data_IF_405135447001
#
_entry.id   IF_405135447001
#
_cell.length_a   1.000
_cell.length_b   1.000
_cell.length_c   1.000
_cell.angle_alpha   90.00
_cell.angle_beta   90.00
_cell.angle_gamma   90.00
#
_symmetry.space_group_name_H-M   'P 1'
#
loop_
_entity.id
_entity.type
_entity.pdbx_description
1 polymer ?
#
# COMPACT_ATOMS: atom_id res chain seq x y z
N UNK A 1 -8.66 13.02 10.24
CA UNK A 1 -8.49 12.35 8.71
C UNK A 1 -6.72 12.59 9.05
N UNK A 2 -6.16 11.03 8.39
CA UNK A 2 -4.76 11.44 8.15
C UNK A 2 -4.29 10.41 7.16
N UNK A 3 -3.12 11.22 6.69
CA UNK A 3 -2.33 10.40 5.44
C UNK A 3 -0.85 9.61 6.26
N UNK A 4 -1.16 8.35 5.51
CA UNK A 4 -0.34 7.18 6.12
C UNK A 4 0.67 6.81 4.79
N UNK A 5 1.93 7.06 4.37
CA UNK A 5 2.57 5.75 3.71
C UNK A 5 3.15 4.47 4.55
N UNK A 6 3.07 3.22 3.53
CA UNK A 6 3.20 2.76 3.99
C UNK A 6 4.07 1.84 3.09
N UNK A 7 5.49 2.16 3.72
CA UNK A 7 6.79 1.36 2.51
C UNK A 7 6.86 -0.33 2.85
N UNK A 8 6.75 -1.02 1.66
CA UNK A 8 7.21 -2.48 1.63
C UNK A 8 8.25 -2.57 0.67
N UNK A 9 9.06 -3.53 1.19
CA UNK A 9 10.12 -4.14 0.31
C UNK A 9 9.11 -4.82 -0.92
N UNK A 10 9.69 -5.22 -2.26
CA UNK A 10 8.99 -5.90 -3.26
C UNK A 10 9.36 -7.13 -3.02
N UNK A 11 8.97 -7.96 -2.22
CA UNK A 11 8.78 -9.59 -1.32
C UNK A 11 7.05 -9.71 -1.27
N UNK A 12 6.85 -10.73 -1.47
CA UNK A 12 5.25 -10.62 -1.19
C UNK A 12 4.97 -11.10 0.32
N UNK A 13 5.51 -11.93 1.22
CA UNK A 13 5.62 -11.96 2.63
C UNK A 13 5.20 -10.40 3.20
N UNK A 14 6.23 -9.41 2.40
CA UNK A 14 6.14 -7.81 3.22
C UNK A 14 4.81 -6.69 2.79
N UNK A 15 4.45 -7.31 1.60
CA UNK A 15 3.59 -6.50 0.69
C UNK A 15 2.02 -6.92 0.72
N UNK A 16 1.49 -8.12 1.31
CA UNK A 16 0.27 -8.63 1.46
C UNK A 16 -0.08 -7.90 2.98
N UNK A 17 0.72 -8.52 4.17
CA UNK A 17 0.25 -8.02 5.39
C UNK A 17 0.05 -6.20 5.52
N UNK A 18 0.94 -5.51 4.70
CA UNK A 18 0.77 -4.29 4.28
C UNK A 18 -0.43 -3.39 3.84
N UNK A 19 -1.06 -4.49 2.59
CA UNK A 19 -1.98 -4.06 1.91
C UNK A 19 -3.55 -4.57 3.03
N UNK A 20 -3.19 -5.42 3.65
CA UNK A 20 -4.16 -5.68 4.69
C UNK A 20 -4.12 -4.58 5.90
N UNK A 21 -3.39 -3.97 6.34
CA UNK A 21 -3.47 -3.07 7.07
C UNK A 21 -3.55 -1.71 6.56
N UNK A 22 -3.22 -1.16 5.54
CA UNK A 22 -3.72 0.06 4.36
C UNK A 22 -5.46 -0.27 4.26
N UNK A 23 -6.01 -1.21 4.13
CA UNK A 23 -7.42 -1.34 3.93
C UNK A 23 -8.17 -0.96 5.09
N UNK A 24 -7.76 -1.54 6.35
CA UNK A 24 -7.76 -1.54 8.04
C UNK A 24 -7.58 -0.03 7.96
N UNK A 25 -6.06 0.81 7.85
CA UNK A 25 -6.71 2.01 7.77
C UNK A 25 -7.37 3.21 6.65
N UNK A 26 -8.02 2.57 5.28
CA UNK A 26 -8.56 2.96 4.89
C UNK A 26 -10.17 3.21 5.15
N UNK A 27 -10.69 2.11 5.23
CA UNK A 27 -11.93 1.79 6.35
C UNK A 27 -12.28 2.80 7.55
N UNK A 28 -11.49 3.06 8.16
CA UNK A 28 -11.55 4.55 9.01
C UNK A 28 -11.76 5.79 8.77
N UNK A 29 -11.18 6.17 7.20
CA UNK A 29 -11.37 7.41 6.59
C UNK A 29 -9.64 8.14 6.71
N UNK A 30 -8.86 7.09 6.58
CA UNK A 30 -7.63 7.84 6.22
C UNK A 30 -7.19 6.99 4.82
N UNK A 31 -6.11 8.27 4.36
CA UNK A 31 -5.82 8.39 3.36
C UNK A 31 -4.29 7.31 3.77
N UNK A 32 -4.57 6.51 2.50
CA UNK A 32 -3.04 5.71 2.38
C UNK A 32 -2.52 5.38 1.26
N UNK A 33 -0.62 5.50 0.88
CA UNK A 33 -0.26 5.14 0.06
C UNK A 33 0.57 4.15 0.42
N UNK A 34 0.54 3.07 -0.46
CA UNK A 34 1.55 1.94 -0.14
C UNK A 34 2.50 2.17 -1.75
N UNK A 35 4.32 2.69 -0.57
CA UNK A 35 5.60 2.58 -1.46
C UNK A 35 5.69 1.28 -1.99
N UNK A 36 5.80 0.56 -2.79
CA UNK A 36 6.48 -0.74 -3.15
C UNK A 36 7.05 -0.79 -4.41
N UNK A 37 7.49 -1.68 -4.87
CA UNK A 37 7.74 -2.77 -6.57
C UNK A 37 6.37 -2.51 -7.45
N UNK A 38 7.07 -2.15 -8.59
CA UNK A 38 6.12 -1.69 -9.51
C UNK A 38 5.00 -3.25 -10.01
N UNK A 39 5.12 -4.32 -9.53
CA UNK A 39 5.26 -5.68 -9.74
C UNK A 39 3.79 -5.99 -9.15
N UNK A 40 3.61 -5.01 -7.78
CA UNK A 40 2.06 -5.05 -7.04
C UNK A 40 1.37 -3.96 -7.24
N UNK A 41 1.87 -3.00 -8.22
CA UNK A 41 0.88 -1.99 -8.29
C UNK A 41 -0.71 -2.87 -8.53
N UNK A 42 -1.19 -3.35 -9.23
CA UNK A 42 -2.39 -4.04 -9.34
C UNK A 42 -2.82 -4.57 -8.23
N UNK A 43 -2.16 -5.22 -7.14
CA UNK A 43 -2.60 -5.58 -5.87
C UNK A 43 -2.76 -4.22 -4.95
N UNK A 44 -1.92 -3.43 -5.21
CA UNK A 44 -2.26 -2.23 -4.33
C UNK A 44 -3.55 -0.89 -4.76
N UNK A 45 -3.85 -1.41 -5.84
CA UNK A 45 -5.00 -0.85 -6.57
C UNK A 45 -6.49 -0.96 -5.96
N UNK A 46 -6.13 -2.60 -6.45
CA UNK A 46 -7.25 -3.59 -6.02
C UNK A 46 -7.75 -3.08 -4.35
N UNK A 47 -6.71 -3.33 -3.76
CA UNK A 47 -7.14 -3.02 -2.25
C UNK A 47 -7.98 -1.59 -1.94
N UNK A 48 -8.14 -0.26 -3.20
CA UNK A 48 -8.50 0.23 -3.21
C UNK A 48 -7.06 1.90 -2.07
N UNK A 49 -5.81 1.19 -2.28
CA UNK A 49 -5.12 2.19 -1.59
C UNK A 49 -4.25 2.94 -3.15
N UNK A 50 -3.60 4.00 -2.89
CA UNK A 50 -3.11 4.98 -3.24
C UNK A 50 -1.40 3.81 -3.84
N UNK A 51 -1.25 3.81 -4.93
CA UNK A 51 0.36 3.12 -5.09
C UNK A 51 1.15 4.37 -5.22
N UNK A 52 2.41 3.89 -5.05
CA UNK A 52 3.80 4.47 -5.15
C UNK A 52 4.73 3.61 -5.82
N UNK A 53 5.23 3.54 -6.37
CA UNK A 53 6.94 2.83 -6.78
C UNK A 53 7.71 3.47 -6.15
N UNK A 54 8.63 2.59 -6.11
CA UNK A 54 9.95 2.74 -5.71
C UNK A 54 10.57 3.52 -6.71
N UNK A 55 11.98 3.89 -6.45
CA UNK A 55 12.77 4.51 -7.45
C UNK A 55 13.64 3.85 -8.34
N UNK A 56 14.26 4.04 -9.44
CA UNK A 56 15.10 3.29 -10.20
C UNK A 56 16.52 3.82 -9.15
#
# INVERSE_FOLDING_TARGET
MSHFLLPATPIYGHVTPRVAIGRGLAQRGHAVTLLTGRKYEATVVAAGLAFRPLPA
#
